data_IF_768515540507
#
_entry.id   IF_768515540507
#
_cell.length_a   1.000
_cell.length_b   1.000
_cell.length_c   1.000
_cell.angle_alpha   90.00
_cell.angle_beta   90.00
_cell.angle_gamma   90.00
#
_symmetry.space_group_name_H-M   'P 1'
#
loop_
_entity.id
_entity.type
_entity.pdbx_description
1 polymer ?
#
# COMPACT_ATOMS: atom_id res chain seq x y z
N UNK A 1 12.65 -9.06 0.29
CA UNK A 1 11.63 -10.64 0.60
C UNK A 1 11.55 -11.25 -0.67
N UNK A 2 11.01 -12.51 -0.91
CA UNK A 2 10.84 -13.12 -2.29
C UNK A 2 9.20 -13.58 -2.40
N UNK A 3 9.18 -13.75 -4.34
CA UNK A 3 8.28 -14.24 -4.68
C UNK A 3 7.74 -15.24 -3.76
N UNK A 4 6.03 -15.97 -3.83
CA UNK A 4 5.43 -16.97 -3.58
C UNK A 4 6.36 -18.32 -4.47
N UNK A 5 6.07 -19.45 -3.54
CA UNK A 5 7.30 -20.61 -4.30
C UNK A 5 6.14 -20.93 -5.28
N UNK A 6 4.99 -20.65 -5.72
CA UNK A 6 4.44 -20.88 -7.32
C UNK A 6 5.13 -20.12 -8.24
N UNK A 7 5.11 -19.26 -7.98
CA UNK A 7 6.10 -17.97 -9.12
C UNK A 7 7.63 -18.75 -9.17
N UNK A 8 8.51 -18.83 -8.12
CA UNK A 8 9.63 -19.29 -7.85
C UNK A 8 9.64 -20.36 -8.75
N UNK A 9 8.81 -21.25 -8.21
CA UNK A 9 8.79 -22.90 -9.27
C UNK A 9 8.39 -22.59 -10.92
N UNK A 10 7.89 -21.35 -11.02
CA UNK A 10 7.64 -21.25 -12.51
C UNK A 10 8.69 -20.67 -13.06
N UNK A 11 9.29 -19.69 -12.53
CA UNK A 11 10.61 -18.99 -13.26
C UNK A 11 11.72 -19.77 -13.05
N UNK A 12 11.72 -21.03 -11.59
CA UNK A 12 13.31 -21.53 -11.81
C UNK A 12 13.92 -22.11 -13.33
N UNK A 13 13.15 -22.89 -13.77
CA UNK A 13 13.86 -23.20 -15.08
C UNK A 13 14.04 -22.20 -16.33
N UNK A 14 14.27 -20.97 -15.95
CA UNK A 14 14.95 -20.08 -16.48
C UNK A 14 16.58 -20.02 -16.37
N UNK A 15 16.84 -20.42 -15.24
CA UNK A 15 18.08 -19.95 -14.27
C UNK A 15 18.72 -21.40 -14.31
N UNK A 16 18.05 -22.56 -14.97
CA UNK A 16 19.34 -23.53 -15.59
C UNK A 16 19.41 -23.03 -16.35
N UNK A 17 20.21 -23.29 -17.41
CA UNK A 17 20.88 -22.51 -19.17
C UNK A 17 19.41 -23.07 -19.94
N UNK A 18 18.88 -22.03 -20.11
CA UNK A 18 17.30 -21.94 -20.20
C UNK A 18 17.09 -22.85 -21.51
N UNK A 19 16.49 -23.66 -22.30
CA UNK A 19 16.01 -24.88 -22.94
C UNK A 19 15.61 -23.63 -24.12
N UNK A 20 15.47 -22.52 -24.37
CA UNK A 20 15.67 -21.50 -25.37
C UNK A 20 16.61 -20.71 -25.63
N UNK A 21 17.84 -21.18 -24.92
CA UNK A 21 19.20 -20.47 -25.46
C UNK A 21 20.24 -21.74 -25.86
N UNK A 22 19.86 -22.83 -25.37
CA UNK A 22 20.60 -24.40 -26.11
C UNK A 22 20.40 -24.83 -27.49
N UNK A 23 19.09 -24.91 -27.33
CA UNK A 23 18.37 -25.25 -28.93
C UNK A 23 17.31 -24.49 -29.15
N UNK A 24 17.09 -23.49 -28.92
CA UNK A 24 15.88 -22.85 -29.53
C UNK A 24 15.56 -21.24 -29.97
N UNK A 25 14.21 -20.35 -29.63
CA UNK A 25 14.18 -19.94 -30.11
C UNK A 25 15.31 -18.11 -29.45
N UNK A 26 15.82 -18.24 -28.54
CA UNK A 26 16.80 -17.56 -27.73
C UNK A 26 17.97 -17.31 -27.89
N UNK A 27 19.07 -18.40 -28.55
CA UNK A 27 20.09 -18.21 -29.17
C UNK A 27 20.99 -17.30 -29.05
N UNK A 28 20.06 -16.37 -29.60
CA UNK A 28 21.17 -15.07 -29.79
C UNK A 28 20.77 -14.13 -28.25
N UNK A 29 20.38 -14.45 -27.49
CA UNK A 29 20.39 -13.46 -25.66
C UNK A 29 21.68 -13.83 -25.44
N UNK A 30 22.44 -12.97 -24.82
CA UNK A 30 23.28 -13.44 -23.70
C UNK A 30 23.04 -14.34 -22.52
N UNK A 31 23.64 -14.59 -22.09
CA UNK A 31 23.73 -15.60 -20.58
C UNK A 31 25.19 -14.78 -19.92
N UNK A 32 24.69 -14.21 -18.96
CA UNK A 32 26.66 -13.89 -17.96
C UNK A 32 26.23 -13.62 -16.82
N UNK A 33 26.02 -14.77 -15.98
CA UNK A 33 25.43 -14.36 -14.42
C UNK A 33 26.24 -13.46 -13.73
N UNK A 34 27.58 -13.58 -14.25
CA UNK A 34 28.48 -12.72 -13.28
C UNK A 34 27.99 -10.90 -13.97
N UNK A 35 28.04 -10.71 -14.89
CA UNK A 35 27.71 -9.56 -15.59
C UNK A 35 26.08 -8.96 -15.43
N UNK A 36 25.22 -9.67 -14.50
CA UNK A 36 24.21 -9.90 -14.57
C UNK A 36 22.98 -9.99 -15.69
N UNK A 37 23.52 -10.85 -16.39
CA UNK A 37 22.89 -11.08 -17.94
C UNK A 37 22.37 -13.03 -17.40
N UNK A 38 21.21 -12.28 -17.02
CA UNK A 38 20.41 -13.79 -16.43
C UNK A 38 18.52 -12.69 -16.82
N UNK A 39 17.69 -13.62 -16.81
CA UNK A 39 16.01 -13.19 -16.60
C UNK A 39 16.19 -12.65 -15.62
N UNK A 40 15.37 -11.43 -15.59
CA UNK A 40 15.12 -10.76 -14.19
C UNK A 40 13.98 -9.63 -15.13
N UNK A 41 13.62 -8.58 -14.16
CA UNK A 41 12.72 -7.87 -14.63
C UNK A 41 11.18 -7.65 -13.72
N UNK A 42 11.77 -8.65 -12.81
CA UNK A 42 10.22 -9.31 -11.58
C UNK A 42 10.60 -9.11 -10.25
N UNK A 43 9.40 -8.82 -9.83
CA UNK A 43 9.26 -8.47 -8.58
C UNK A 43 7.89 -8.34 -7.46
N UNK A 44 8.10 -8.39 -6.55
CA UNK A 44 6.17 -8.86 -5.43
C UNK A 44 5.67 -10.10 -5.59
N UNK A 45 4.54 -9.80 -5.51
CA UNK A 45 3.73 -11.37 -5.08
C UNK A 45 4.28 -12.04 -3.81
N UNK A 46 4.38 -11.23 -2.80
CA UNK A 46 4.93 -11.87 -1.52
C UNK A 46 3.90 -12.60 -1.02
N UNK A 47 2.65 -12.67 -1.19
CA UNK A 47 1.52 -12.79 -0.35
C UNK A 47 1.24 -14.26 -1.30
N UNK A 48 0.02 -15.47 -0.58
CA UNK A 48 -0.18 -15.92 -1.42
C UNK A 48 -0.93 -16.05 -3.05
N UNK A 49 -1.17 -16.85 -4.06
CA UNK A 49 -1.54 -16.20 -5.46
C UNK A 49 -2.69 -15.95 -5.29
N UNK A 50 -4.04 -16.04 -4.38
CA UNK A 50 -4.79 -15.52 -4.24
C UNK A 50 -4.87 -14.52 -3.67
N UNK A 51 -4.18 -13.70 -2.56
CA UNK A 51 -4.06 -12.40 -2.43
C UNK A 51 -3.45 -11.14 -3.25
N UNK A 52 -3.09 -11.75 -4.88
CA UNK A 52 -2.82 -10.93 -5.51
C UNK A 52 -3.82 -10.06 -6.71
N UNK A 53 -3.45 -8.67 -6.63
CA UNK A 53 -4.84 -7.99 -7.06
C UNK A 53 -4.69 -7.33 -8.36
N UNK A 54 -3.09 -7.35 -8.25
CA UNK A 54 -2.64 -6.24 -9.72
C UNK A 54 -1.25 -6.80 -10.23
N UNK A 55 -1.24 -7.45 -11.65
CA UNK A 55 -0.05 -7.71 -12.51
C UNK A 55 0.45 -6.76 -13.18
N UNK A 56 1.76 -5.95 -12.85
CA UNK A 56 2.45 -5.19 -14.35
C UNK A 56 3.23 -6.25 -14.75
N UNK A 57 3.31 -5.73 -16.41
CA UNK A 57 3.46 -6.64 -17.15
C UNK A 57 4.60 -5.17 -17.95
N UNK A 58 5.79 -5.54 -17.63
CA UNK A 58 6.85 -4.53 -18.56
C UNK A 58 7.34 -4.98 -19.71
N UNK A 59 8.18 -4.13 -20.10
CA UNK A 59 8.16 -4.96 -21.56
C UNK A 59 9.40 -6.00 -22.00
N UNK A 60 10.75 -5.37 -21.05
CA UNK A 60 11.85 -6.43 -21.13
C UNK A 60 12.92 -5.54 -20.44
N UNK A 61 13.03 -6.44 -19.22
CA UNK A 61 14.53 -5.60 -18.42
C UNK A 61 15.28 -4.55 -19.55
N UNK A 62 15.97 -3.66 -19.04
CA UNK A 62 17.23 -2.66 -19.31
C UNK A 62 18.51 -3.36 -19.07
N UNK A 63 19.48 -2.50 -19.66
CA UNK A 63 21.21 -3.28 -19.23
C UNK A 63 20.99 -3.43 -17.76
N UNK A 64 21.84 -4.94 -17.64
CA UNK A 64 22.32 -5.03 -15.75
C UNK A 64 23.06 -3.79 -15.57
N UNK A 65 22.58 -3.31 -14.51
CA UNK A 65 23.47 -2.10 -13.35
C UNK A 65 24.35 -2.88 -13.42
N UNK A 66 26.09 -1.71 -13.32
CA UNK A 66 27.38 -2.08 -13.19
C UNK A 66 27.81 -2.49 -12.28
N UNK A 67 27.35 -2.54 -10.92
CA UNK A 67 27.55 -3.94 -10.28
C UNK A 67 27.17 -4.95 -9.80
N UNK A 68 25.75 -5.27 -10.97
CA UNK A 68 24.53 -6.08 -11.06
C UNK A 68 25.47 -7.52 -11.44
N UNK A 69 25.28 -8.54 -10.69
CA UNK A 69 25.85 -10.23 -10.52
C UNK A 69 24.83 -10.68 -9.68
N UNK A 70 24.61 -12.01 -10.60
CA UNK A 70 23.81 -13.02 -9.79
C UNK A 70 24.21 -14.16 -10.27
N UNK A 71 25.94 -14.69 -10.11
CA UNK A 71 26.22 -15.82 -10.00
C UNK A 71 25.95 -16.72 -8.57
N UNK A 72 25.83 -16.23 -7.43
CA UNK A 72 25.48 -16.36 -6.53
C UNK A 72 26.20 -17.97 -6.18
N UNK A 73 25.38 -18.52 -5.39
CA UNK A 73 26.34 -19.74 -5.09
C UNK A 73 26.42 -20.97 -6.58
N UNK A 74 26.35 -20.38 -7.52
CA UNK A 74 26.44 -21.13 -8.91
C UNK A 74 25.02 -21.85 -9.34
N UNK A 75 23.97 -22.25 -8.39
CA UNK A 75 22.95 -23.01 -8.56
C UNK A 75 21.80 -22.19 -9.08
N UNK A 76 20.79 -23.05 -10.08
CA UNK A 76 19.41 -21.95 -10.62
C UNK A 76 18.60 -21.30 -9.30
N UNK A 77 18.25 -22.17 -8.22
CA UNK A 77 17.90 -21.56 -6.92
C UNK A 77 18.31 -20.23 -6.59
N UNK A 78 19.77 -20.27 -6.07
CA UNK A 78 20.76 -19.33 -5.94
C UNK A 78 20.78 -17.99 -6.67
N UNK A 79 20.58 -18.19 -8.59
CA UNK A 79 20.70 -17.07 -9.03
C UNK A 79 19.09 -16.54 -9.02
N UNK A 80 18.18 -17.05 -9.04
CA UNK A 80 17.06 -16.57 -8.99
C UNK A 80 16.60 -16.23 -7.86
N UNK A 81 16.88 -16.52 -6.11
CA UNK A 81 17.01 -15.74 -5.43
C UNK A 81 17.72 -14.67 -5.22
N UNK A 82 19.31 -14.29 -5.95
CA UNK A 82 19.64 -13.17 -6.14
C UNK A 82 18.72 -12.22 -6.94
N UNK A 83 18.66 -12.32 -7.66
CA UNK A 83 17.46 -11.62 -9.02
C UNK A 83 16.33 -11.26 -7.87
N UNK A 84 15.52 -11.92 -7.35
CA UNK A 84 14.38 -11.39 -6.60
C UNK A 84 14.82 -10.18 -5.54
N UNK A 85 16.02 -10.61 -5.36
CA UNK A 85 16.36 -9.69 -4.08
C UNK A 85 16.90 -8.65 -3.99
N UNK A 86 17.35 -8.72 -5.69
CA UNK A 86 17.64 -7.47 -6.41
C UNK A 86 16.83 -6.48 -7.15
N UNK A 87 16.19 -7.02 -7.60
CA UNK A 87 14.78 -6.35 -7.96
C UNK A 87 13.89 -5.98 -7.16
N UNK A 88 14.24 -6.60 -6.03
CA UNK A 88 13.48 -6.25 -4.71
C UNK A 88 13.39 -4.52 -3.97
N UNK A 89 15.14 -4.80 -4.33
CA UNK A 89 15.89 -3.33 -3.58
C UNK A 89 16.08 -2.36 -4.95
N UNK A 90 15.82 -2.35 -5.93
CA UNK A 90 15.75 -1.72 -6.80
C UNK A 90 14.16 -1.01 -6.73
N UNK A 91 13.32 -1.77 -7.03
CA UNK A 91 12.03 -1.34 -6.93
C UNK A 91 11.65 -0.40 -5.37
N UNK A 92 11.95 -0.80 -4.19
CA UNK A 92 11.75 -0.64 -3.21
C UNK A 92 12.48 1.38 -2.86
N UNK A 93 13.93 1.14 -3.51
CA UNK A 93 15.25 2.21 -3.19
C UNK A 93 14.40 3.20 -4.60
N UNK A 94 13.62 2.87 -5.24
CA UNK A 94 13.62 3.51 -6.73
C UNK A 94 14.70 4.23 -7.23
N UNK A 95 15.84 2.95 -7.58
CA UNK A 95 17.63 3.21 -7.81
C UNK A 95 17.56 4.11 -9.18
N UNK A 96 16.58 3.90 -10.20
CA UNK A 96 16.33 4.62 -11.21
C UNK A 96 14.99 5.25 -11.67
N UNK A 97 15.08 5.93 -12.90
CA UNK A 97 13.63 6.73 -13.32
C UNK A 97 12.47 5.56 -12.86
N UNK A 98 12.73 4.05 -13.56
CA UNK A 98 11.85 2.95 -14.30
C UNK A 98 11.04 3.02 -12.87
N UNK A 99 12.33 2.56 -11.94
CA UNK A 99 12.02 1.74 -10.94
C UNK A 99 11.18 2.86 -10.19
N UNK A 100 11.56 4.65 -9.92
CA UNK A 100 10.18 5.42 -9.37
C UNK A 100 9.17 5.83 -9.78
N UNK A 101 8.91 5.00 -11.32
CA UNK A 101 7.98 5.16 -11.85
C UNK A 101 7.18 4.42 -11.65
N UNK A 102 7.38 3.10 -11.40
CA UNK A 102 7.00 1.65 -10.39
C UNK A 102 6.28 2.21 -9.09
N UNK A 103 7.19 2.90 -8.44
CA UNK A 103 6.77 3.28 -7.11
C UNK A 103 5.80 4.28 -7.25
N UNK A 104 5.80 5.45 -7.86
CA UNK A 104 4.81 6.05 -8.56
C UNK A 104 3.48 5.59 -9.10
N UNK A 105 3.42 4.16 -9.73
CA UNK A 105 2.38 4.03 -10.11
C UNK A 105 1.66 2.60 -9.23
N UNK A 106 2.56 2.22 -8.36
CA UNK A 106 1.82 1.51 -6.86
C UNK A 106 1.34 2.25 -5.82
N UNK A 107 2.01 3.31 -5.55
CA UNK A 107 1.39 4.42 -4.74
C UNK A 107 0.11 5.09 -5.18
N UNK A 108 -0.46 5.34 -6.07
CA UNK A 108 -1.77 5.55 -7.32
C UNK A 108 -2.70 4.60 -6.77
N UNK A 109 -2.04 2.83 -6.92
CA UNK A 109 -2.99 2.12 -7.18
C UNK A 109 -3.22 1.77 -5.53
N UNK A 110 -2.36 1.84 -4.95
CA UNK A 110 -2.37 1.49 -3.33
C UNK A 110 -2.23 2.35 -2.46
N UNK A 111 -2.54 3.75 -2.46
CA UNK A 111 -2.81 4.57 -1.49
C UNK A 111 -2.84 4.54 -0.24
N UNK A 112 -2.14 4.60 0.59
CA UNK A 112 -1.71 5.06 2.34
C UNK A 112 -0.96 3.19 2.59
N UNK A 113 -0.94 2.58 1.65
CA UNK A 113 -0.35 1.18 2.00
C UNK A 113 1.48 1.26 1.83
N UNK A 114 2.35 0.87 2.79
CA UNK A 114 3.55 0.70 3.30
C UNK A 114 3.97 -0.05 1.74
N UNK A 115 5.16 -0.01 1.09
CA UNK A 115 5.98 -0.98 0.14
C UNK A 115 5.53 -2.56 -0.01
N UNK A 116 5.82 -3.03 1.42
CA UNK A 116 5.69 -4.66 1.96
C UNK A 116 4.24 -4.94 1.45
N UNK A 117 3.80 -4.15 1.98
CA UNK A 117 2.22 -4.59 1.36
C UNK A 117 1.36 -4.13 0.40
N UNK A 118 1.92 -3.10 -0.67
CA UNK A 118 2.05 -3.16 -2.07
C UNK A 118 2.74 -4.00 -2.65
N UNK A 119 3.87 -4.98 -2.00
CA UNK A 119 4.31 -6.03 -2.57
C UNK A 119 3.77 -7.11 -2.41
N UNK A 120 2.60 -7.35 -1.52
CA UNK A 120 1.51 -8.33 -1.16
C UNK A 120 0.80 -8.74 -2.29
N UNK A 121 0.11 -7.37 -2.82
CA UNK A 121 -1.01 -7.71 -3.52
C UNK A 121 -0.89 -7.25 -4.95
N UNK A 122 0.76 -6.92 -5.43
CA UNK A 122 1.38 -6.67 -6.53
C UNK A 122 2.55 -7.72 -7.31
N UNK A 123 2.20 -8.25 -8.50
CA UNK A 123 3.38 -8.92 -9.21
C UNK A 123 3.98 -8.15 -10.62
N UNK A 124 5.08 -7.74 -10.47
CA UNK A 124 5.32 -7.06 -11.32
C UNK A 124 6.41 -7.79 -12.40
N UNK A 125 6.40 -7.77 -13.49
CA UNK A 125 6.88 -9.14 -14.43
C UNK A 125 7.42 -7.91 -15.75
N UNK A 126 8.03 -8.51 -16.80
CA UNK A 126 7.96 -8.51 -17.49
C UNK A 126 7.86 -9.56 -18.97
N UNK A 127 7.21 -8.92 -20.24
CA UNK A 127 6.80 -9.57 -21.33
C UNK A 127 7.98 -10.88 -21.80
N UNK A 128 9.05 -10.19 -22.01
CA UNK A 128 10.34 -11.09 -21.98
C UNK A 128 11.17 -10.69 -20.97
N UNK A 129 12.08 -12.15 -19.88
CA UNK A 129 12.31 -11.93 -19.13
C UNK A 129 14.43 -11.61 -18.95
N UNK A 130 14.39 -11.62 -20.84
CA UNK A 130 16.46 -11.44 -21.19
C UNK A 130 16.17 -9.75 -21.48
N UNK A 131 17.41 -9.29 -21.32
CA UNK A 131 17.36 -7.97 -22.35
C UNK A 131 17.85 -8.36 -23.59
N UNK A 132 17.21 -7.14 -24.19
CA UNK A 132 17.54 -6.89 -25.42
C UNK A 132 19.26 -6.78 -25.78
N UNK A 133 19.36 -7.48 -26.99
CA UNK A 133 20.97 -6.94 -27.52
C UNK A 133 21.63 -5.85 -26.88
N UNK A 134 20.61 -4.69 -27.44
CA UNK A 134 20.96 -3.11 -27.35
C UNK A 134 19.28 -2.98 -26.79
N UNK A 135 19.78 -2.24 -25.41
CA UNK A 135 18.64 -1.79 -24.82
C UNK A 135 17.29 -1.02 -25.30
N UNK A 136 16.39 -1.35 -24.72
CA UNK A 136 15.30 -0.75 -25.51
C UNK A 136 15.49 -1.21 -27.20
N UNK A 137 16.13 -2.33 -27.54
CA UNK A 137 15.86 -2.92 -28.67
C UNK A 137 14.48 -3.85 -29.45
N UNK A 138 14.36 -4.43 -30.15
CA UNK A 138 13.61 -5.51 -30.62
C UNK A 138 13.92 -6.94 -30.58
N UNK A 139 13.30 -7.75 -29.71
CA UNK A 139 13.28 -9.19 -29.59
C UNK A 139 13.02 -9.70 -31.52
N UNK A 140 13.25 -10.87 -32.06
CA UNK A 140 12.85 -11.26 -33.08
C UNK A 140 10.77 -12.10 -32.12
N UNK A 141 10.65 -12.02 -33.14
CA UNK A 141 8.98 -12.84 -32.69
C UNK A 141 8.79 -14.22 -32.44
N UNK A 142 9.68 -14.83 -32.76
CA UNK A 142 9.85 -15.87 -32.25
C UNK A 142 10.70 -16.06 -30.32
N UNK A 143 11.26 -15.42 -30.13
CA UNK A 143 12.10 -15.06 -28.64
C UNK A 143 10.44 -14.63 -27.91
N UNK A 144 9.84 -13.50 -28.61
CA UNK A 144 8.69 -12.40 -27.83
C UNK A 144 7.73 -14.28 -27.55
N UNK A 145 7.37 -14.90 -28.45
CA UNK A 145 6.13 -16.02 -27.97
C UNK A 145 6.56 -17.15 -27.17
N UNK A 146 8.09 -17.32 -27.49
CA UNK A 146 9.25 -18.50 -26.57
C UNK A 146 8.50 -17.94 -25.14
N UNK A 147 9.19 -16.36 -24.58
CA UNK A 147 8.98 -16.39 -23.32
C UNK A 147 7.93 -16.03 -22.62
N UNK A 148 6.81 -15.50 -24.09
CA UNK A 148 5.50 -15.18 -23.14
C UNK A 148 4.53 -16.19 -22.89
N UNK A 149 4.93 -17.75 -23.76
CA UNK A 149 3.88 -18.74 -23.77
C UNK A 149 4.93 -19.74 -22.86
N UNK A 150 6.06 -19.69 -22.37
CA UNK A 150 6.44 -20.41 -21.49
C UNK A 150 6.64 -19.74 -20.24
N UNK A 151 6.51 -18.43 -19.86
CA UNK A 151 6.75 -17.98 -18.55
C UNK A 151 5.62 -16.85 -18.35
N UNK A 152 5.13 -15.85 -19.37
CA UNK A 152 4.59 -14.35 -18.94
C UNK A 152 2.80 -14.99 -18.98
N UNK A 153 2.42 -16.02 -19.84
CA UNK A 153 1.16 -16.35 -19.99
C UNK A 153 0.99 -17.55 -18.52
N UNK A 154 1.89 -18.37 -17.98
CA UNK A 154 1.85 -18.98 -17.03
C UNK A 154 1.50 -18.06 -15.24
N UNK A 155 2.24 -17.44 -15.70
CA UNK A 155 2.53 -16.27 -14.29
C UNK A 155 1.28 -15.56 -14.47
N UNK A 156 0.60 -15.03 -15.62
CA UNK A 156 -0.79 -14.24 -15.31
C UNK A 156 -2.10 -15.42 -14.93
N UNK A 157 -1.90 -16.69 -15.18
CA UNK A 157 -2.85 -17.71 -14.64
C UNK A 157 -2.87 -17.90 -13.35
N UNK A 158 -2.00 -17.62 -12.84
CA UNK A 158 -1.26 -18.16 -11.03
C UNK A 158 -2.33 -17.09 -10.67
N UNK A 159 -2.91 -16.12 -10.79
CA UNK A 159 -3.46 -15.09 -10.54
C UNK A 159 -4.66 -14.48 -11.05
N UNK A 160 -6.01 -15.49 -11.28
CA UNK A 160 -7.41 -15.29 -12.23
C UNK A 160 -7.70 -14.06 -11.20
N UNK A 161 -7.71 -13.76 -10.51
CA UNK A 161 -8.61 -12.76 -9.83
C UNK A 161 -7.99 -11.18 -9.84
N UNK A 162 -6.60 -11.42 -10.08
CA UNK A 162 -5.59 -9.80 -10.44
C UNK A 162 -6.45 -9.33 -11.68
N UNK A 163 -5.87 -7.73 -11.61
CA UNK A 163 -5.95 -6.97 -12.97
C UNK A 163 -5.17 -6.97 -13.52
N UNK A 164 -4.36 -7.33 -14.61
CA UNK A 164 -3.58 -7.20 -15.44
C UNK A 164 -3.00 -6.07 -16.70
N UNK A 165 -2.10 -5.36 -16.14
CA UNK A 165 -1.94 -4.21 -16.91
C UNK A 165 -0.44 -4.48 -17.62
N UNK A 166 -0.69 -3.67 -18.96
CA UNK A 166 0.36 -3.75 -19.99
C UNK A 166 1.07 -2.31 -19.80
N UNK A 167 2.42 -2.45 -19.51
CA UNK A 167 3.12 -1.02 -19.67
C UNK A 167 3.87 -0.57 -20.74
N UNK A 168 3.25 0.30 -21.71
CA UNK A 168 3.50 0.38 -22.57
C UNK A 168 3.80 -0.62 -23.52
N UNK A 169 3.38 0.46 -25.16
CA UNK A 169 3.17 -0.26 -26.64
C UNK A 169 3.72 -1.82 -26.70
N UNK A 170 4.97 -2.40 -26.45
CA UNK A 170 5.53 -2.96 -26.76
C UNK A 170 5.04 -4.40 -25.72
N UNK A 171 5.19 -4.41 -24.17
CA UNK A 171 4.14 -5.23 -23.31
C UNK A 171 2.61 -5.48 -24.18
N UNK A 172 2.21 -4.44 -24.11
CA UNK A 172 0.83 -4.20 -24.84
C UNK A 172 0.91 -5.50 -26.31
N UNK A 173 1.59 -5.17 -26.42
CA UNK A 173 1.91 -5.93 -28.77
C UNK A 173 2.11 -7.54 -28.02
N UNK A 174 3.03 -7.86 -27.70
CA UNK A 174 3.09 -9.29 -26.84
C UNK A 174 2.57 -9.80 -26.14
N UNK A 175 1.39 -9.27 -24.83
CA UNK A 175 0.48 -9.91 -25.00
C UNK A 175 -0.29 -10.17 -25.34
N UNK A 176 -0.89 -9.62 -26.30
CA UNK A 176 -1.51 -9.60 -27.40
C UNK A 176 -1.43 -11.16 -28.64
N UNK A 177 0.14 -10.75 -28.84
CA UNK A 177 0.40 -12.17 -29.54
C UNK A 177 0.55 -13.26 -29.12
N UNK A 178 0.88 -13.12 -28.00
CA UNK A 178 0.55 -14.50 -26.75
C UNK A 178 -0.98 -14.76 -26.52
N UNK A 179 -1.67 -14.10 -26.66
CA UNK A 179 -3.16 -14.43 -26.73
C UNK A 179 -3.64 -13.72 -25.49
N UNK A 180 -3.19 -13.24 -25.10
CA UNK A 180 -3.59 -12.65 -23.64
C UNK A 180 -4.33 -10.87 -24.17
N UNK A 181 -5.73 -11.11 -23.91
CA UNK A 181 -6.77 -9.84 -24.55
C UNK A 181 -7.44 -9.07 -23.04
N UNK A 182 -7.37 -9.66 -22.41
CA UNK A 182 -8.67 -9.05 -21.21
C UNK A 182 -6.90 -8.47 -20.32
N UNK A 183 -6.48 -7.31 -20.47
CA UNK A 183 -5.68 -6.26 -20.04
C UNK A 183 -5.98 -4.94 -20.01
N UNK A 184 -5.32 -3.89 -19.24
CA UNK A 184 -5.55 -2.61 -19.32
C UNK A 184 -4.03 -2.01 -19.98
N UNK A 185 -4.35 -1.52 -20.77
CA UNK A 185 -2.94 -0.90 -21.51
C UNK A 185 -2.67 0.40 -20.67
N UNK A 186 -1.35 0.97 -20.35
CA UNK A 186 -0.76 2.13 -19.86
C UNK A 186 0.14 2.66 -20.25
N UNK A 187 0.87 3.69 -20.02
CA UNK A 187 2.44 4.40 -20.19
C UNK A 187 3.49 3.46 -19.77
N UNK A 188 4.51 3.40 -20.82
CA UNK A 188 5.45 2.86 -20.11
C UNK A 188 6.06 3.12 -18.84
N UNK A 189 6.44 2.80 -17.40
CA UNK A 189 7.51 2.98 -16.84
C UNK A 189 9.01 3.78 -16.93
N UNK A 190 9.39 3.02 -18.61
CA UNK A 190 11.08 2.99 -18.63
C UNK A 190 10.75 3.94 -19.87
N UNK A 191 12.05 5.17 -19.32
CA UNK A 191 12.54 5.96 -20.69
C UNK A 191 13.02 5.55 -21.83
N UNK A 192 12.82 6.20 -22.88
CA UNK A 192 12.10 7.80 -22.39
C UNK A 192 10.56 7.49 -22.43
N UNK A 193 10.45 6.49 -23.03
CA UNK A 193 8.29 6.82 -23.43
C UNK A 193 7.47 7.03 -22.19
N UNK A 194 8.20 7.05 -20.79
CA UNK A 194 7.43 7.59 -19.66
C UNK A 194 7.25 9.15 -19.60
N UNK A 195 8.10 9.63 -20.42
CA UNK A 195 7.78 11.75 -20.84
C UNK A 195 6.86 11.79 -21.90
N UNK A 196 5.95 10.90 -22.45
CA UNK A 196 5.12 11.37 -23.45
C UNK A 196 4.12 11.72 -22.46
N UNK A 197 2.73 12.46 -23.17
CA UNK A 197 1.97 13.40 -22.90
C UNK A 197 0.90 12.48 -22.67
N UNK A 198 0.29 12.43 -21.59
CA UNK A 198 -0.75 11.16 -21.42
C UNK A 198 -0.54 9.78 -20.50
N UNK A 199 1.17 9.93 -20.43
CA UNK A 199 1.45 8.63 -19.39
C UNK A 199 0.90 8.85 -18.08
N UNK A 200 1.42 10.08 -17.74
CA UNK A 200 0.82 9.89 -16.19
C UNK A 200 -0.42 9.91 -15.87
N UNK A 201 -1.66 10.02 -16.97
CA UNK A 201 -3.16 10.41 -16.84
C UNK A 201 -3.45 8.71 -16.60
N UNK A 202 -2.52 8.12 -17.81
CA UNK A 202 -3.14 6.64 -17.97
C UNK A 202 -2.84 5.65 -16.88
N UNK A 203 -1.71 6.37 -16.01
CA UNK A 203 -1.47 5.88 -14.92
C UNK A 203 -2.54 5.92 -13.82
N UNK A 204 -2.64 7.16 -13.73
CA UNK A 204 -4.02 7.25 -12.77
C UNK A 204 -5.82 6.67 -13.13
N UNK A 205 -5.45 6.52 -14.31
CA UNK A 205 -6.58 5.50 -14.96
C UNK A 205 -6.59 4.10 -14.61
N UNK A 206 -5.67 3.18 -14.55
CA UNK A 206 -5.20 1.93 -14.14
C UNK A 206 -5.38 2.32 -12.64
N UNK A 207 -5.16 3.01 -11.93
CA UNK A 207 -5.04 2.98 -10.82
C UNK A 207 -6.79 3.32 -10.01
N UNK A 208 -7.65 4.24 -10.81
CA UNK A 208 -8.71 4.38 -10.75
C UNK A 208 -9.64 2.77 -10.76
N UNK A 209 -9.16 1.89 -11.56
CA UNK A 209 -9.92 0.69 -11.76
C UNK A 209 -9.52 0.41 -10.66
N UNK A 210 -7.93 -0.24 -10.29
CA UNK A 210 -7.17 -1.07 -9.11
C UNK A 210 -8.42 -0.65 -7.50
N UNK A 211 -8.67 0.50 -7.58
CA UNK A 211 -8.97 0.98 -6.54
C UNK A 211 -10.94 0.98 -6.54
N UNK A 212 -11.23 0.88 -7.53
CA UNK A 212 -12.95 0.22 -7.51
C UNK A 212 -12.71 -1.11 -7.49
N UNK A 213 -11.66 -1.61 -8.15
CA UNK A 213 -11.96 -2.83 -7.52
C UNK A 213 -12.04 -3.80 -6.22
N UNK A 214 -10.37 -3.10 -5.72
CA UNK A 214 -9.95 -3.65 -4.47
C UNK A 214 -9.81 -1.83 -3.75
N UNK A 215 -11.17 -2.03 -3.38
CA UNK A 215 -10.91 -0.85 -2.21
C UNK A 215 -9.64 -1.06 -1.24
N UNK A 216 -8.71 -0.61 -0.44
CA UNK A 216 -8.08 -0.61 0.27
C UNK A 216 -9.10 -0.47 1.19
N UNK A 217 -8.72 -1.10 2.50
CA UNK A 217 -9.20 -0.55 3.68
C UNK A 217 -8.93 0.93 4.05
N UNK A 218 -7.58 1.42 3.55
CA UNK A 218 -7.44 2.76 3.41
C UNK A 218 -8.80 3.43 2.62
N UNK A 219 -8.90 3.64 1.86
CA UNK A 219 -10.12 3.88 0.69
C UNK A 219 -11.40 4.17 1.77
N UNK A 220 -11.83 2.80 2.01
CA UNK A 220 -12.90 2.98 2.91
C UNK A 220 -12.80 3.23 4.59
N UNK A 221 -11.42 3.20 4.73
CA UNK A 221 -11.22 3.59 5.99
C UNK A 221 -9.89 4.80 5.80
N UNK A 222 -10.26 5.56 4.58
CA UNK A 222 -10.09 7.56 5.02
C UNK A 222 -11.05 7.93 5.12
N UNK A 223 -12.67 7.86 4.36
CA UNK A 223 -13.93 7.95 5.27
C UNK A 223 -13.84 7.24 6.25
N UNK A 224 -13.44 5.93 6.73
CA UNK A 224 -13.51 5.76 8.08
C UNK A 224 -12.38 6.52 9.08
N UNK A 225 -10.81 6.48 8.85
CA UNK A 225 -9.77 6.49 9.67
C UNK A 225 -9.62 7.99 9.54
N UNK A 226 -10.46 9.08 8.91
CA UNK A 226 -10.57 10.40 9.62
C UNK A 226 -12.03 10.04 10.57
N UNK A 227 -12.23 9.39 10.93
CA UNK A 227 -13.28 8.59 11.50
C UNK A 227 -12.66 7.66 12.82
N UNK A 228 -11.46 7.18 12.65
CA UNK A 228 -10.59 5.53 13.12
C UNK A 228 -9.04 5.81 13.29
N UNK A 229 -8.15 7.11 12.73
CA UNK A 229 -7.55 7.97 14.17
C UNK A 229 -8.48 7.14 15.25
N UNK A 230 -8.05 6.33 16.58
CA UNK A 230 -8.92 6.26 18.11
C UNK A 230 -8.37 7.55 18.24
N UNK A 231 -9.27 8.42 17.86
CA UNK A 231 -9.18 9.78 18.78
C UNK A 231 -9.37 9.05 20.08
N UNK A 232 -8.35 9.19 20.91
CA UNK A 232 -8.92 9.12 22.45
C UNK A 232 -8.81 10.76 23.22
N UNK A 233 -9.90 11.32 22.37
CA UNK A 233 -10.72 12.52 22.58
C UNK A 233 -12.57 12.27 22.84
N UNK A 234 -13.26 12.61 23.01
CA UNK A 234 -14.59 12.63 22.64
C UNK A 234 -14.95 13.07 21.10
N UNK A 235 -16.09 12.25 20.86
CA UNK A 235 -16.92 12.73 20.09
C UNK A 235 -17.11 13.90 19.61
N UNK A 236 -17.73 14.45 18.91
CA UNK A 236 -18.39 16.07 18.26
C UNK A 236 -20.27 15.22 18.86
N UNK A 237 -20.10 14.09 18.14
CA UNK A 237 -22.28 13.61 19.33
C UNK A 237 -21.42 13.94 21.02
N UNK A 238 -20.53 13.56 21.52
CA UNK A 238 -20.16 13.63 23.20
C UNK A 238 -20.03 14.84 23.24
N UNK A 239 -19.19 15.86 22.46
CA UNK A 239 -18.59 17.33 22.71
C UNK A 239 -20.45 17.84 22.77
N UNK A 240 -21.17 17.91 21.75
CA UNK A 240 -22.02 18.49 21.72
C UNK A 240 -23.21 18.19 22.74
N UNK A 241 -23.65 17.22 23.02
CA UNK A 241 -24.25 16.17 23.98
C UNK A 241 -23.69 17.03 25.78
N UNK A 242 -22.52 16.88 25.57
CA UNK A 242 -22.20 17.88 26.79
C UNK A 242 -22.21 19.24 27.15
N UNK A 243 -22.32 19.79 25.84
CA UNK A 243 -22.37 21.63 25.90
C UNK A 243 -23.63 21.76 26.17
N UNK A 244 -24.89 20.77 25.36
CA UNK A 244 -26.25 20.84 25.53
C UNK A 244 -26.72 20.28 26.97
N UNK A 245 -25.79 19.50 27.91
CA UNK A 245 -26.12 18.61 29.22
C UNK A 245 -25.83 20.26 30.55
N UNK A 246 -24.62 21.04 30.09
CA UNK A 246 -24.55 21.76 30.86
C UNK A 246 -25.55 22.62 30.44
N UNK A 247 -25.72 23.38 29.26
CA UNK A 247 -26.72 24.37 29.36
C UNK A 247 -28.40 24.26 29.80
N UNK A 248 -28.66 22.56 29.89
CA UNK A 248 -29.76 22.83 30.29
C UNK A 248 -29.84 22.50 31.93
N UNK A 249 -28.95 22.09 32.16
CA UNK A 249 -28.69 21.81 33.68
C UNK A 249 -28.21 23.40 34.36
N UNK A 250 -27.97 24.36 33.62
CA UNK A 250 -27.91 25.79 34.10
C UNK A 250 -29.30 26.80 34.03
N UNK A 251 -30.05 25.89 33.16
CA UNK A 251 -31.36 26.84 32.52
C UNK A 251 -32.81 25.88 33.13
N UNK A 252 -31.97 24.95 34.11
CA UNK A 252 -32.96 24.19 34.57
C UNK A 252 -33.86 24.80 35.98
N UNK A 253 -35.31 24.80 36.27
CA UNK A 253 -35.45 25.05 37.54
C UNK A 253 -35.28 24.17 38.56
N UNK A 254 -35.04 23.24 38.38
CA UNK A 254 -34.49 21.94 39.19
C UNK A 254 -33.22 21.41 38.88
N UNK A 255 -32.36 22.08 39.10
CA UNK A 255 -30.85 21.51 38.72
C UNK A 255 -30.38 19.84 39.53
N UNK A 256 -30.27 19.39 38.61
CA UNK A 256 -29.58 17.69 39.43
C UNK A 256 -28.12 18.34 40.76
N UNK A 257 -27.99 17.55 41.50
CA UNK A 257 -26.62 18.29 42.28
C UNK A 257 -25.75 17.87 41.45
N UNK A 258 -24.66 18.46 41.42
CA UNK A 258 -23.37 18.23 40.55
C UNK A 258 -22.47 17.14 40.01
N UNK A 259 -22.51 16.45 41.61
CA UNK A 259 -21.69 15.11 41.31
C UNK A 259 -22.45 13.81 40.56
N UNK A 260 -23.81 14.13 40.70
CA UNK A 260 -24.95 13.09 39.93
C UNK A 260 -24.66 13.39 38.10
N UNK A 261 -24.43 14.79 38.35
CA UNK A 261 -24.36 15.36 36.86
C UNK A 261 -23.33 14.56 36.28
N UNK A 262 -22.01 14.97 36.99
CA UNK A 262 -20.42 14.75 36.48
C UNK A 262 -20.71 12.86 36.64
N UNK A 263 -21.23 12.29 37.55
CA UNK A 263 -21.36 10.59 36.99
C UNK A 263 -22.10 10.14 35.90
N UNK A 264 -23.14 11.07 35.22
CA UNK A 264 -24.40 10.72 34.19
C UNK A 264 -22.98 11.06 32.73
N UNK A 265 -22.60 12.35 33.25
CA UNK A 265 -21.38 12.51 31.80
C UNK A 265 -20.23 11.57 31.79
N UNK A 266 -20.13 10.78 32.74
CA UNK A 266 -19.07 9.45 32.77
C UNK A 266 -19.62 8.45 32.12
N UNK A 267 -20.37 7.92 32.36
CA UNK A 267 -21.87 6.97 32.19
C UNK A 267 -21.48 6.99 30.64
N UNK A 268 -22.15 8.71 29.90
CA UNK A 268 -21.96 8.75 28.42
C UNK A 268 -20.71 8.71 27.83
N UNK A 269 -19.62 9.09 28.57
CA UNK A 269 -18.11 8.80 27.96
C UNK A 269 -18.16 7.88 27.66
N UNK A 270 -17.97 6.64 28.49
CA UNK A 270 -17.55 4.89 28.56
C UNK A 270 -18.29 4.63 27.36
N UNK A 271 -19.66 5.18 26.99
CA UNK A 271 -20.49 4.94 25.72
C UNK A 271 -20.18 5.05 24.57
N UNK A 272 -19.69 6.37 24.69
CA UNK A 272 -18.93 7.19 23.43
C UNK A 272 -17.67 6.27 23.09
N UNK A 273 -17.02 5.94 23.95
CA UNK A 273 -15.38 5.04 23.90
C UNK A 273 -15.93 3.77 23.71
N UNK A 274 -17.20 2.94 24.10
CA UNK A 274 -17.55 1.37 23.33
C UNK A 274 -17.35 1.63 21.95
N UNK A 275 -18.88 2.79 21.37
CA UNK A 275 -19.00 3.30 20.09
C UNK A 275 -17.92 3.21 19.12
N UNK A 276 -16.96 3.73 20.21
CA UNK A 276 -15.32 4.37 19.21
C UNK A 276 -14.67 3.07 18.87
N UNK A 277 -14.48 2.06 19.98
CA UNK A 277 -13.64 1.29 20.21
C UNK A 277 -13.89 0.00 19.92
N UNK A 278 -15.09 -0.33 20.04
CA UNK A 278 -15.63 -1.68 20.29
C UNK A 278 -15.43 -2.34 21.88
N UNK A 279 -14.32 -1.88 22.51
CA UNK A 279 -14.46 -2.19 23.59
C UNK A 279 -14.99 -1.72 25.36
N UNK A 280 -15.77 -2.66 25.56
CA UNK A 280 -16.16 -2.27 27.14
C UNK A 280 -15.03 -1.95 28.07
N UNK A 281 -14.87 -0.77 28.35
CA UNK A 281 -14.38 -0.38 29.16
C UNK A 281 -14.45 0.68 30.51
N UNK A 282 -14.16 0.69 31.55
CA UNK A 282 -14.51 1.90 32.58
C UNK A 282 -13.19 3.06 32.07
N UNK A 283 -13.77 4.22 32.14
CA UNK A 283 -12.65 5.33 32.10
C UNK A 283 -12.43 5.76 33.39
N UNK A 284 -12.52 5.69 34.39
CA UNK A 284 -12.12 5.44 35.65
C UNK A 284 -11.76 4.23 36.68
N UNK A 285 -10.78 4.75 37.23
CA UNK A 285 -10.53 3.79 38.22
C UNK A 285 -10.78 3.71 39.14
N UNK A 286 -10.66 2.27 39.95
CA UNK A 286 -11.17 1.96 41.37
C UNK A 286 -11.41 3.33 42.39
N UNK A 287 -10.29 4.69 42.57
CA UNK A 287 -10.73 5.34 43.00
C UNK A 287 -11.30 6.96 42.45
N UNK A 288 -11.75 6.39 41.10
CA UNK A 288 -12.83 7.64 40.62
C UNK A 288 -11.92 8.64 39.88
N UNK A 289 -10.65 7.82 39.65
CA UNK A 289 -9.71 9.00 38.99
C UNK A 289 -9.87 8.64 37.30
N UNK A 290 -9.77 9.42 36.46
CA UNK A 290 -9.96 9.06 34.64
C UNK A 290 -8.30 8.66 34.66
N UNK A 291 -8.76 7.70 34.22
CA UNK A 291 -7.53 6.54 33.08
C UNK A 291 -6.78 7.63 32.38
N UNK A 292 -5.42 7.58 31.92
CA UNK A 292 -4.14 8.07 30.96
C UNK A 292 -4.95 8.31 29.87
N UNK A 293 -5.90 6.99 28.65
CA UNK A 293 -6.09 7.36 27.85
C UNK A 293 -7.54 7.73 28.14
N UNK A 294 -8.32 8.64 28.98
CA UNK A 294 -9.35 9.18 29.27
C UNK A 294 -9.19 10.58 29.61
N UNK A 295 -7.70 11.21 28.88
CA UNK A 295 -7.64 12.42 29.69
C UNK A 295 -8.26 13.42 28.90
N UNK A 296 -8.97 13.16 27.90
CA UNK A 296 -9.58 14.33 26.72
C UNK A 296 -11.07 14.45 27.61
N UNK A 297 -11.88 13.31 27.41
CA UNK A 297 -12.64 13.27 28.64
C UNK A 297 -12.90 13.87 29.90
N UNK A 298 -11.70 13.40 30.69
CA UNK A 298 -11.89 14.20 32.24
C UNK A 298 -11.35 15.53 31.93
N UNK A 299 -10.82 16.15 30.26
CA UNK A 299 -10.57 17.54 30.83
C UNK A 299 -12.04 18.67 30.56
N UNK A 300 -12.42 17.42 29.50
CA UNK A 300 -14.35 18.13 29.44
C UNK A 300 -15.45 18.04 30.43
N UNK A 301 -15.26 16.95 30.99
CA UNK A 301 -16.38 16.68 31.74
C UNK A 301 -15.80 17.91 33.32
N UNK A 302 -14.26 17.94 33.05
CA UNK A 302 -13.98 19.05 34.37
C UNK A 302 -14.52 20.88 33.92
N UNK A 303 -14.28 20.84 32.59
CA UNK A 303 -15.31 22.29 32.08
C UNK A 303 -16.22 22.32 32.29
N UNK A 304 -17.19 21.08 31.81
CA UNK A 304 -18.52 20.87 32.36
C UNK A 304 -18.59 21.88 33.51
N UNK A 305 -18.23 20.56 34.40
CA UNK A 305 -18.22 21.01 35.93
C UNK A 305 -18.25 22.30 36.33
N UNK A 306 -16.83 23.11 35.84
CA UNK A 306 -16.61 24.16 36.11
C UNK A 306 -17.77 25.55 35.81
N UNK A 307 -18.03 24.82 34.77
CA UNK A 307 -19.13 26.01 34.34
C UNK A 307 -20.81 26.19 34.80
N UNK A 308 -20.99 24.97 35.21
CA UNK A 308 -22.21 25.00 36.41
C UNK A 308 -21.88 25.46 37.95
N UNK A 309 -20.75 24.73 38.41
CA UNK A 309 -19.94 25.44 39.78
C UNK A 309 -19.72 26.70 39.83
N UNK A 310 -19.42 27.49 38.82
CA UNK A 310 -18.81 28.92 38.43
C UNK A 310 -19.30 29.36 36.73
N UNK A 311 -20.56 29.56 36.52
CA UNK A 311 -20.78 30.23 34.92
C UNK A 311 -20.22 31.04 34.78
N UNK A 312 -19.14 32.29 35.19
CA UNK A 312 -18.49 33.05 34.62
C UNK A 312 -17.00 32.74 34.86
N UNK A 313 -16.71 31.36 35.46
CA UNK A 313 -15.41 30.84 35.23
C UNK A 313 -14.60 30.80 33.84
N UNK A 314 -13.17 31.56 33.92
CA UNK A 314 -12.39 31.54 32.49
C UNK A 314 -12.00 30.91 32.14
N UNK A 315 -12.70 28.95 31.70
CA UNK A 315 -12.33 28.29 30.99
C UNK A 315 -13.15 28.14 30.40
N UNK A 316 -13.29 28.81 28.84
CA UNK A 316 -13.23 28.98 27.44
C UNK A 316 -13.55 27.59 27.04
N UNK A 317 -14.41 27.12 25.96
CA UNK A 317 -14.07 25.92 25.31
C UNK A 317 -12.73 26.04 24.22
N UNK A 318 -12.36 27.00 24.28
CA UNK A 318 -11.47 28.06 23.80
C UNK A 318 -9.81 27.17 24.19
N UNK A 319 -10.33 27.54 25.32
CA UNK A 319 -8.59 26.47 26.22
C UNK A 319 -9.12 24.80 26.38
N UNK A 320 -10.27 24.76 26.30
CA UNK A 320 -9.82 23.38 25.90
C UNK A 320 -9.67 22.86 24.50
N UNK A 321 -9.98 23.38 23.67
CA UNK A 321 -9.50 23.33 22.20
C UNK A 321 -8.29 23.64 22.24
N UNK A 322 -7.39 24.56 22.88
CA UNK A 322 -6.02 24.40 22.69
C UNK A 322 -5.28 23.16 23.69
N UNK A 323 -5.77 22.85 24.68
CA UNK A 323 -5.74 21.62 25.28
C UNK A 323 -5.22 20.18 24.30
N UNK A 324 -6.92 20.52 23.37
CA UNK A 324 -6.64 19.56 22.34
C UNK A 324 -5.49 19.39 21.29
N UNK A 325 -5.21 20.38 20.98
CA UNK A 325 -4.71 20.54 20.10
C UNK A 325 -3.07 20.47 20.58
N UNK A 326 -2.36 20.63 21.88
CA UNK A 326 -1.24 20.27 22.49
C UNK A 326 -1.12 19.15 22.64
N UNK A 327 -1.82 18.16 23.38
CA UNK A 327 -1.96 16.73 23.73
C UNK A 327 -2.28 15.97 22.24
N UNK A 328 -2.56 16.34 21.02
CA UNK A 328 -2.37 15.99 19.74
C UNK A 328 -0.86 16.05 18.44
N UNK A 329 -0.39 16.99 19.25
CA UNK A 329 1.08 16.76 18.07
C UNK A 329 2.01 15.80 18.40
N UNK A 330 2.64 15.40 17.37
CA UNK A 330 3.35 14.14 17.34
C UNK A 330 4.34 14.63 18.53
N UNK A 331 5.57 13.81 19.17
CA UNK A 331 6.04 14.76 20.04
C UNK A 331 7.65 14.36 19.58
N UNK A 332 7.96 15.04 18.84
CA UNK A 332 9.27 15.62 18.17
C UNK A 332 10.60 14.89 19.19
N UNK A 333 10.87 13.23 18.89
CA UNK A 333 11.85 12.47 19.19
C UNK A 333 12.86 13.52 19.69
N UNK A 334 13.30 13.69 21.23
CA UNK A 334 15.24 13.26 20.99
C UNK A 334 15.61 11.88 21.06
#
# INVERSE_FOLDING_TARGET
MTPTSDVLRLLQPAFEPCVGFREGACAQNIWDPHAGHVPRGFCGATAGANEIRLVLVCAEPGNPHPSENHASDGTPAGRLDSVARYAWECVRNGNDRFHRNLRTILDLCWPGADFETQMRWTWITDSVLCSAKKEGGRFPVKVERECANRFLVPQINLFPGAIVAALGKKAEHRMRQAGVTDFIPAGTAAPPGCNQEGVSESWHHLASIVRKRFPIQSNTAERKHMGQMILRRPTKEFEAFAQAAVLAQTEASHPEQVDVFVQSLWNAAELDWFQQTGKHQKLLDAGGLAREEASLYAALIRLCRSLIEAPTAAISYDEYYRFVAEKTQPRAGR
#
